data_IF_885256555137
#
_entry.id   IF_885256555137
#
_cell.length_a   1.000
_cell.length_b   1.000
_cell.length_c   1.000
_cell.angle_alpha   90.00
_cell.angle_beta   90.00
_cell.angle_gamma   90.00
#
_symmetry.space_group_name_H-M   'P 1'
#
loop_
_entity.id
_entity.type
_entity.pdbx_description
1 polymer ?
#
# COMPACT_ATOMS: atom_id res chain seq x y z
N UNK A 1 -30.26 -4.64 26.12
CA UNK A 1 -30.13 -5.58 24.88
C UNK A 1 -30.77 -5.45 23.77
N UNK A 2 -29.33 -5.00 22.59
CA UNK A 2 -29.68 -4.11 21.92
C UNK A 2 -28.53 -2.70 21.54
N UNK A 3 -27.33 -3.09 22.22
CA UNK A 3 -26.29 -2.13 21.77
C UNK A 3 -25.38 -2.63 20.41
N UNK A 4 -26.34 -2.32 19.54
CA UNK A 4 -25.39 -2.83 17.96
C UNK A 4 -26.62 -1.85 16.83
N UNK A 5 -26.15 -0.84 16.38
CA UNK A 5 -26.04 -0.58 15.37
C UNK A 5 -25.39 1.00 14.58
N UNK A 6 -24.49 1.22 14.60
CA UNK A 6 -24.09 2.19 13.29
C UNK A 6 -23.36 3.53 13.88
N UNK A 7 -22.30 3.00 15.12
CA UNK A 7 -20.78 3.91 15.32
C UNK A 7 -20.20 3.62 13.72
N UNK A 8 -20.82 4.51 12.99
CA UNK A 8 -19.90 4.22 11.64
C UNK A 8 -18.89 5.14 12.12
N UNK A 9 -17.66 5.21 11.97
CA UNK A 9 -16.52 5.87 12.28
C UNK A 9 -16.91 7.17 11.29
N UNK A 10 -16.71 8.06 11.82
CA UNK A 10 -16.29 9.24 11.02
C UNK A 10 -15.83 8.95 9.72
N UNK A 11 -15.90 9.18 8.34
CA UNK A 11 -15.72 8.98 7.39
C UNK A 11 -14.16 9.38 6.85
N UNK A 12 -13.70 10.48 7.88
CA UNK A 12 -12.59 11.48 7.71
C UNK A 12 -11.73 11.18 8.31
N UNK A 13 -11.71 10.18 9.05
CA UNK A 13 -10.31 9.74 10.01
C UNK A 13 -9.49 8.76 9.37
N UNK A 14 -8.86 9.41 8.29
CA UNK A 14 -7.87 8.59 7.75
C UNK A 14 -6.90 8.07 8.64
N UNK A 15 -6.66 6.62 8.92
CA UNK A 15 -5.79 6.26 10.30
C UNK A 15 -4.65 6.52 10.09
N UNK A 16 -4.25 7.22 10.97
CA UNK A 16 -2.53 8.11 11.15
C UNK A 16 -1.88 7.07 11.57
N UNK A 17 -0.59 6.42 10.82
CA UNK A 17 0.20 6.10 11.03
C UNK A 17 1.51 6.93 10.61
N UNK A 18 1.98 6.56 11.41
CA UNK A 18 3.45 7.96 11.73
C UNK A 18 4.32 7.56 10.61
N UNK A 19 3.88 6.91 10.13
CA UNK A 19 5.08 6.79 8.20
C UNK A 19 3.93 6.03 7.62
N UNK A 20 3.79 7.13 5.96
CA UNK A 20 3.20 6.62 5.20
C UNK A 20 4.01 5.80 3.93
N UNK A 21 3.12 5.36 2.64
CA UNK A 21 3.58 4.38 1.99
C UNK A 21 4.76 5.21 1.38
N UNK A 22 4.75 6.18 0.88
CA UNK A 22 5.84 6.70 0.15
C UNK A 22 7.04 6.91 1.08
N UNK A 23 7.22 7.26 2.12
CA UNK A 23 7.84 7.16 3.30
C UNK A 23 8.69 5.67 3.49
N UNK A 24 7.55 4.51 3.74
CA UNK A 24 7.96 3.68 3.91
C UNK A 24 8.37 2.63 2.24
N UNK A 25 8.41 3.41 1.32
CA UNK A 25 9.01 2.82 0.27
C UNK A 25 10.86 3.50 -0.65
N UNK A 26 10.66 4.43 0.06
CA UNK A 26 12.02 5.45 0.44
C UNK A 26 12.55 4.18 1.02
N UNK A 27 12.19 3.83 2.23
CA UNK A 27 13.41 3.15 3.66
C UNK A 27 13.48 1.84 2.98
N UNK A 28 12.66 1.04 2.26
CA UNK A 28 13.04 -0.16 1.07
C UNK A 28 13.47 -0.23 0.53
N UNK A 29 13.99 1.11 -0.38
CA UNK A 29 14.52 1.19 -1.41
C UNK A 29 16.02 1.25 -0.98
N UNK A 30 16.54 2.33 0.44
CA UNK A 30 17.57 2.80 0.50
C UNK A 30 18.19 1.28 1.72
N UNK A 31 17.65 0.66 1.81
CA UNK A 31 17.61 -0.41 2.78
C UNK A 31 19.42 -0.33 3.44
N UNK A 32 19.37 0.66 4.22
CA UNK A 32 20.23 1.26 5.30
C UNK A 32 19.82 1.68 6.34
N UNK A 33 21.10 1.27 7.66
CA UNK A 33 20.45 1.40 8.63
C UNK A 33 20.28 2.94 9.32
N UNK A 34 21.09 4.05 8.85
CA UNK A 34 20.85 5.46 8.78
C UNK A 34 19.89 5.85 8.33
N UNK A 35 19.47 5.48 7.11
CA UNK A 35 17.83 5.90 6.88
C UNK A 35 16.71 5.40 8.03
N UNK A 36 16.75 4.98 8.84
CA UNK A 36 15.88 4.33 10.21
C UNK A 36 16.24 5.36 11.03
N UNK A 37 17.42 6.10 11.47
CA UNK A 37 17.67 7.22 12.37
C UNK A 37 16.49 7.83 12.84
N UNK A 38 15.84 8.71 11.75
CA UNK A 38 14.80 9.49 11.90
C UNK A 38 13.33 9.01 12.61
N UNK A 39 13.12 7.27 12.37
CA UNK A 39 12.40 6.78 13.25
C UNK A 39 12.64 6.52 14.45
N UNK A 40 14.13 6.25 15.36
CA UNK A 40 14.15 5.99 16.23
C UNK A 40 15.14 3.97 16.30
N UNK A 41 15.64 4.44 15.10
CA UNK A 41 16.28 2.77 14.33
C UNK A 41 14.94 1.74 14.21
N UNK A 42 15.35 0.44 14.41
CA UNK A 42 14.08 -0.27 14.23
C UNK A 42 12.79 -0.41 15.00
N UNK A 43 13.18 -0.38 16.02
CA UNK A 43 12.26 -0.14 17.48
C UNK A 43 11.24 0.54 17.12
N UNK A 44 11.79 2.41 16.83
CA UNK A 44 10.38 3.18 16.53
C UNK A 44 10.31 2.94 14.89
N UNK A 45 10.36 2.57 13.94
CA UNK A 45 9.64 2.24 12.50
C UNK A 45 8.78 1.19 13.22
N UNK A 46 8.86 -0.54 13.97
CA UNK A 46 7.90 -0.57 14.09
C UNK A 46 6.82 -0.17 15.26
N UNK A 47 7.03 1.03 15.75
CA UNK A 47 6.20 1.45 16.47
C UNK A 47 5.54 1.93 15.65
N UNK A 48 6.28 2.59 14.36
CA UNK A 48 5.40 3.70 13.49
C UNK A 48 4.34 3.09 12.79
N UNK A 49 4.84 1.98 12.62
CA UNK A 49 3.85 0.50 11.55
C UNK A 49 3.04 -0.27 12.54
N UNK A 50 2.74 0.31 13.92
CA UNK A 50 2.41 -0.39 15.07
C UNK A 50 2.41 -1.81 15.19
N UNK A 51 3.30 -2.14 14.62
CA UNK A 51 3.75 -3.96 14.42
C UNK A 51 4.85 -4.29 15.75
N UNK A 52 4.99 -5.50 15.62
CA UNK A 52 5.73 -5.96 16.43
C UNK A 52 6.54 -7.12 15.68
N UNK A 53 7.77 -7.42 15.44
CA UNK A 53 9.31 -8.40 15.44
C UNK A 53 8.74 -9.73 15.34
N UNK A 54 8.05 -10.12 16.46
CA UNK A 54 7.85 -11.41 16.50
C UNK A 54 6.83 -11.93 16.34
N UNK A 55 5.25 -10.84 16.83
CA UNK A 55 3.94 -11.70 16.29
C UNK A 55 3.29 -11.05 15.47
N UNK A 56 4.08 -9.94 15.08
CA UNK A 56 3.34 -9.03 13.69
C UNK A 56 2.04 -8.16 14.20
N UNK A 57 1.06 -8.27 13.08
CA UNK A 57 0.09 -7.17 13.36
C UNK A 57 -1.05 -8.16 14.20
N UNK A 58 -2.04 -7.48 14.47
CA UNK A 58 -3.08 -8.25 14.95
C UNK A 58 -4.09 -8.41 14.19
N UNK A 59 -4.00 -8.22 13.04
CA UNK A 59 -4.77 -9.01 11.73
C UNK A 59 -6.43 -8.88 12.36
N UNK A 60 -6.75 -7.91 12.97
CA UNK A 60 -8.10 -8.09 13.25
C UNK A 60 -9.07 -6.81 12.07
N UNK A 61 -10.28 -7.18 11.54
CA UNK A 61 -10.88 -6.88 10.51
C UNK A 61 -10.78 -5.20 10.56
N UNK A 62 -10.53 -4.43 11.81
CA UNK A 62 -10.25 -3.45 11.60
C UNK A 62 -8.81 -2.95 11.34
N UNK A 63 -8.33 -3.15 11.80
CA UNK A 63 -6.40 -3.58 12.07
C UNK A 63 -6.34 -3.35 10.24
N UNK A 64 -6.54 -4.72 9.91
CA UNK A 64 -6.53 -4.59 8.17
C UNK A 64 -7.16 -3.34 7.37
N UNK A 65 -8.18 -3.39 7.74
CA UNK A 65 -9.16 -1.89 6.83
C UNK A 65 -8.37 -1.05 7.10
N UNK A 66 -7.53 -0.43 8.17
CA UNK A 66 -6.65 0.90 8.68
C UNK A 66 -5.40 0.55 7.77
N UNK A 67 -4.81 -0.29 7.53
CA UNK A 67 -3.36 -0.79 6.94
C UNK A 67 -3.47 -0.77 5.44
N UNK A 68 -4.95 -0.95 4.93
CA UNK A 68 -5.12 -0.92 3.71
C UNK A 68 -5.68 0.44 3.24
N UNK A 69 -6.27 1.14 3.60
CA UNK A 69 -6.56 2.58 3.89
C UNK A 69 -4.89 3.46 3.59
N UNK A 70 -4.11 3.08 4.34
CA UNK A 70 -3.17 3.75 4.40
C UNK A 70 -1.95 3.65 3.83
N UNK A 71 -1.87 2.60 3.36
CA UNK A 71 -0.73 1.74 2.14
C UNK A 71 -0.97 1.24 1.15
N UNK A 72 -2.63 0.96 0.77
CA UNK A 72 -3.05 0.83 -0.38
C UNK A 72 -2.96 -0.99 -0.39
N UNK A 73 -3.46 -1.54 -1.26
CA UNK A 73 -3.57 -3.24 -1.94
C UNK A 73 -2.95 -3.55 -1.99
N UNK A 74 -1.75 -4.44 -1.32
CA UNK A 74 -0.51 -5.29 -1.62
C UNK A 74 -0.66 -6.22 -3.10
N UNK A 75 -1.00 -5.90 -3.41
CA UNK A 75 -1.41 -6.11 -5.33
C UNK A 75 0.20 -6.19 -6.29
N UNK A 76 0.92 -7.39 -5.89
CA UNK A 76 1.58 -7.54 -7.01
C UNK A 76 1.00 -7.61 -8.80
N UNK A 77 0.50 -6.76 -9.10
CA UNK A 77 0.08 -6.55 -11.02
C UNK A 77 1.38 -7.27 -11.75
N UNK A 78 1.23 -9.15 -11.54
CA UNK A 78 1.75 -9.49 -12.77
C UNK A 78 1.42 -8.12 -14.01
N UNK A 79 2.90 -8.05 -14.25
CA UNK A 79 2.96 -7.48 -15.49
C UNK A 79 2.31 -8.13 -16.85
N UNK A 80 1.18 -8.87 -16.76
CA UNK A 80 0.69 -9.71 -18.19
C UNK A 80 0.64 -8.95 -19.49
N UNK A 81 1.95 -8.99 -19.89
CA UNK A 81 1.39 -8.23 -21.26
C UNK A 81 -0.10 -7.97 -22.10
N UNK A 82 0.25 -7.10 -21.83
CA UNK A 82 -1.59 -6.54 -22.38
C UNK A 82 -1.87 -7.42 -23.85
N UNK A 83 -3.17 -7.73 -24.07
CA UNK A 83 -3.30 -8.73 -24.85
C UNK A 83 -3.21 -8.40 -26.27
N UNK A 84 -1.94 -8.77 -27.03
CA UNK A 84 -1.05 -8.38 -28.26
C UNK A 84 -2.39 -7.48 -29.50
N UNK A 85 -3.67 -8.08 -28.74
CA UNK A 85 -4.68 -7.08 -30.04
C UNK A 85 -4.61 -5.70 -30.22
N UNK A 86 -4.35 -5.00 -28.59
CA UNK A 86 -4.48 -3.74 -29.00
C UNK A 86 -2.77 -2.69 -29.41
N UNK A 87 -2.16 -3.94 -29.43
CA UNK A 87 -0.87 -3.07 -30.19
C UNK A 87 -0.48 -3.53 -31.39
N UNK A 88 -1.80 -4.67 -32.36
CA UNK A 88 -2.00 -4.79 -33.40
C UNK A 88 -2.81 -3.46 -34.11
N UNK A 89 -3.93 -3.56 -33.39
CA UNK A 89 -4.76 -2.12 -34.01
C UNK A 89 -3.49 -0.78 -34.13
N UNK A 90 -3.08 -0.40 -32.86
CA UNK A 90 -2.01 0.93 -32.93
C UNK A 90 -1.31 0.76 -34.31
N UNK A 91 -0.46 -0.64 -34.68
CA UNK A 91 0.53 -0.48 -35.72
C UNK A 91 -0.28 -0.69 -37.30
N UNK A 92 -1.42 -0.89 -37.21
CA UNK A 92 -2.66 -0.98 -38.54
C UNK A 92 -3.04 0.70 -38.90
N UNK A 93 -3.22 1.30 -37.73
CA UNK A 93 -3.77 2.92 -37.83
C UNK A 93 -2.24 3.78 -37.84
N UNK A 94 -1.22 3.02 -37.93
CA UNK A 94 -0.24 4.20 -38.20
C UNK A 94 0.96 3.25 -39.56
N UNK A 95 0.40 2.41 -40.24
CA UNK A 95 0.76 2.02 -41.57
C UNK A 95 0.77 3.00 -42.60
N UNK A 96 1.66 3.62 -43.21
CA UNK A 96 1.09 4.72 -44.57
C UNK A 96 0.56 3.91 -45.64
N UNK A 97 0.60 2.29 -45.46
CA UNK A 97 0.61 1.66 -46.69
C UNK A 97 -1.06 1.10 -46.14
N UNK A 98 -1.90 1.23 -45.52
CA UNK A 98 -3.07 0.28 -45.41
C UNK A 98 -4.33 0.87 -45.81
N UNK A 99 -3.74 1.67 -46.59
CA UNK A 99 -5.24 2.03 -47.97
C UNK A 99 -3.94 2.20 -49.21
#
# INVERSE_FOLDING_TARGET
MADSMLNYGNPAEVPMFRINQECLAILVQANDIDSLQPFGGMPGLMAALETNAETGIRGEAGDLYRRHKAFGPNLYLEEKPFPTVVDGFFRLANDPNFL
#
